data_IF_916710276925
#
_entry.id   IF_916710276925
#
_cell.length_a   1.000
_cell.length_b   1.000
_cell.length_c   1.000
_cell.angle_alpha   90.00
_cell.angle_beta   90.00
_cell.angle_gamma   90.00
#
_symmetry.space_group_name_H-M   'P 1'
#
loop_
_entity.id
_entity.type
_entity.pdbx_description
1 polymer ?
#
# COMPACT_ATOMS: atom_id res chain seq x y z
N UNK A 1 -26.38 1.87 -22.40
CA UNK A 1 -26.94 3.14 -21.66
C UNK A 1 -26.28 3.62 -20.42
N UNK A 2 -25.46 4.55 -20.63
CA UNK A 2 -24.53 5.06 -19.30
C UNK A 2 -25.25 5.29 -18.93
N UNK A 3 -24.68 5.05 -17.12
CA UNK A 3 -25.20 5.02 -15.87
C UNK A 3 -24.77 6.25 -15.51
N UNK A 4 -25.69 7.91 -15.16
CA UNK A 4 -24.93 8.71 -14.87
C UNK A 4 -25.16 8.63 -13.43
N UNK A 5 -23.80 9.67 -12.97
CA UNK A 5 -23.77 9.40 -11.27
C UNK A 5 -24.53 11.15 -10.62
N UNK A 6 -25.11 11.27 -11.33
CA UNK A 6 -25.36 12.60 -11.17
C UNK A 6 -26.62 12.58 -9.85
N UNK A 7 -26.61 11.61 -9.40
CA UNK A 7 -27.81 11.28 -8.48
C UNK A 7 -27.66 9.64 -7.09
N UNK A 8 -27.76 9.51 -6.32
CA UNK A 8 -27.60 8.71 -5.64
C UNK A 8 -27.68 6.92 -6.07
N UNK A 9 -29.04 6.87 -6.83
CA UNK A 9 -29.26 5.93 -7.38
C UNK A 9 -28.18 5.42 -8.84
N UNK A 10 -28.34 6.44 -9.58
CA UNK A 10 -27.31 6.04 -10.63
C UNK A 10 -25.80 5.89 -10.39
N UNK A 11 -25.20 6.73 -9.25
CA UNK A 11 -24.11 6.54 -8.53
C UNK A 11 -23.90 5.32 -8.12
N UNK A 12 -24.61 4.41 -7.57
CA UNK A 12 -25.17 3.09 -7.07
C UNK A 12 -24.85 1.90 -7.95
N UNK A 13 -25.68 2.11 -9.22
CA UNK A 13 -25.33 1.46 -10.52
C UNK A 13 -24.47 1.24 -11.59
N UNK A 14 -23.69 2.57 -11.10
CA UNK A 14 -22.69 2.96 -11.69
C UNK A 14 -21.83 2.09 -11.17
N UNK A 15 -21.29 2.34 -9.56
CA UNK A 15 -20.55 1.22 -8.61
C UNK A 15 -20.81 -0.26 -8.72
N UNK A 16 -22.07 -0.85 -9.01
CA UNK A 16 -22.10 -2.03 -9.19
C UNK A 16 -20.99 -2.48 -10.49
N UNK A 17 -21.57 -1.33 -11.35
CA UNK A 17 -21.02 -1.92 -13.10
C UNK A 17 -20.37 -2.20 -12.98
N UNK A 18 -19.13 -1.40 -11.91
CA UNK A 18 -17.65 -1.28 -11.95
C UNK A 18 -16.66 -2.61 -11.57
N UNK A 19 -17.88 -3.44 -10.62
CA UNK A 19 -17.51 -4.91 -10.17
C UNK A 19 -16.50 -5.50 -11.12
N UNK A 20 -15.18 -6.25 -10.88
CA UNK A 20 -14.26 -6.66 -11.50
C UNK A 20 -13.46 -5.83 -12.51
N UNK A 21 -13.77 -4.17 -12.17
CA UNK A 21 -12.84 -3.71 -12.85
C UNK A 21 -11.61 -3.45 -12.56
N UNK A 22 -10.58 -3.38 -13.04
CA UNK A 22 -8.83 -3.41 -12.50
C UNK A 22 -8.24 -2.69 -13.46
N UNK A 23 -7.46 -1.74 -12.30
CA UNK A 23 -6.57 -1.01 -12.96
C UNK A 23 -5.01 -0.87 -12.44
N UNK A 24 -3.95 -0.39 -13.02
CA UNK A 24 -2.70 -0.90 -12.42
C UNK A 24 -2.14 -0.88 -11.14
N UNK A 25 -2.74 0.49 -10.90
CA UNK A 25 -2.76 1.40 -9.29
C UNK A 25 -4.20 1.20 -8.64
N UNK A 26 -3.97 -0.05 -7.54
CA UNK A 26 -5.40 -0.39 -7.06
C UNK A 26 -4.77 -1.16 -6.01
N UNK A 27 -5.67 -1.12 -4.57
CA UNK A 27 -5.22 -2.73 -3.74
C UNK A 27 -5.83 -3.76 -4.68
N UNK A 28 -4.67 -4.84 -3.86
CA UNK A 28 -4.90 -6.55 -4.99
C UNK A 28 -5.64 -7.16 -3.76
N UNK A 29 -6.92 -7.59 -3.72
CA UNK A 29 -7.84 -8.20 -2.84
C UNK A 29 -8.18 -9.66 -3.19
N UNK A 30 -7.82 -10.65 -2.73
CA UNK A 30 -7.23 -11.09 -1.55
C UNK A 30 -5.84 -10.63 -2.24
N UNK A 31 -4.38 -10.19 -1.43
CA UNK A 31 -3.56 -10.12 -1.76
C UNK A 31 -2.48 -11.64 -2.42
N UNK A 32 -2.13 -11.01 -3.58
CA UNK A 32 -1.46 -12.56 -4.58
C UNK A 32 -0.30 -12.71 -4.53
N UNK A 33 0.93 -11.41 -3.78
CA UNK A 33 1.97 -11.77 -3.74
C UNK A 33 2.73 -12.93 -3.13
N UNK A 34 2.91 -14.08 -4.31
CA UNK A 34 3.35 -15.62 -4.05
C UNK A 34 5.02 -15.73 -3.63
N UNK A 35 5.75 -14.21 -3.81
CA UNK A 35 7.39 -14.74 -3.75
C UNK A 35 7.52 -13.56 -2.01
N UNK A 36 6.52 -12.90 -1.59
CA UNK A 36 6.57 -13.09 -0.15
C UNK A 36 7.00 -14.03 0.90
N UNK A 37 7.87 -14.07 1.44
CA UNK A 37 8.58 -15.06 2.44
C UNK A 37 7.61 -15.19 4.38
N UNK A 38 6.31 -15.06 3.70
CA UNK A 38 4.84 -15.25 4.36
C UNK A 38 3.89 -15.24 4.11
N UNK A 39 3.02 -14.78 4.95
CA UNK A 39 1.38 -14.87 4.95
C UNK A 39 1.39 -12.95 4.25
N UNK A 40 0.46 -12.68 3.42
CA UNK A 40 0.51 -11.29 2.70
C UNK A 40 -0.31 -10.92 2.84
N UNK A 41 -0.98 -10.07 3.91
CA UNK A 41 -2.21 -9.54 4.16
C UNK A 41 -2.85 -8.56 3.81
N UNK A 42 -1.71 -7.79 2.74
CA UNK A 42 -2.61 -6.53 1.99
C UNK A 42 -1.26 -6.24 0.74
N UNK A 43 -2.08 -6.26 -0.15
CA UNK A 43 -0.81 -5.61 -1.35
C UNK A 43 -1.84 -4.33 -2.05
N UNK A 44 -0.75 -3.46 -2.92
CA UNK A 44 -1.07 -2.19 -3.27
C UNK A 44 -0.56 -1.77 -4.23
N UNK A 45 -0.38 -1.30 -5.45
CA UNK A 45 0.35 -1.09 -6.20
C UNK A 45 -0.23 0.83 -6.81
N UNK A 46 0.76 1.67 -6.14
CA UNK A 46 0.64 2.65 -6.02
C UNK A 46 1.28 3.69 -7.30
N UNK A 47 0.39 4.10 -7.72
CA UNK A 47 0.83 5.13 -9.10
C UNK A 47 1.89 5.98 -9.10
N UNK A 48 2.82 6.75 -9.91
CA UNK A 48 3.18 7.88 -10.27
C UNK A 48 2.86 8.75 -9.64
N UNK A 49 3.63 9.53 -8.90
CA UNK A 49 3.00 10.54 -8.24
C UNK A 49 1.70 10.57 -7.02
N UNK A 50 1.49 9.21 -6.73
CA UNK A 50 0.42 8.58 -6.06
C UNK A 50 0.86 8.71 -4.74
N UNK A 51 0.18 8.54 -3.71
CA UNK A 51 0.14 8.15 -1.93
C UNK A 51 -0.65 7.40 -1.16
N UNK A 52 0.14 6.63 -0.57
CA UNK A 52 -0.92 5.70 0.33
C UNK A 52 -0.74 6.15 1.37
N UNK A 53 -1.37 5.51 2.77
CA UNK A 53 -1.20 5.44 3.58
C UNK A 53 -1.80 4.33 4.65
N UNK A 54 -0.76 3.64 5.32
CA UNK A 54 -1.76 2.57 5.85
C UNK A 54 -1.04 2.52 7.45
N UNK A 55 -2.14 1.95 8.54
CA UNK A 55 -1.89 1.29 9.56
C UNK A 55 -1.19 -0.23 9.83
N UNK A 56 -0.15 -0.46 10.50
CA UNK A 56 0.17 -1.75 10.57
C UNK A 56 0.35 -2.19 12.03
N UNK A 57 0.21 -3.24 12.14
CA UNK A 57 0.68 -4.05 13.88
C UNK A 57 1.86 -4.03 13.75
N UNK A 58 2.57 -4.14 14.83
CA UNK A 58 3.98 -4.22 15.58
C UNK A 58 4.38 -5.57 14.82
N UNK A 59 5.65 -6.15 14.16
CA UNK A 59 5.77 -7.17 14.03
C UNK A 59 5.54 -7.58 12.50
N UNK A 60 4.60 -6.50 11.71
CA UNK A 60 4.42 -6.67 10.31
C UNK A 60 5.45 -6.39 9.45
N UNK A 61 5.78 -6.85 8.34
CA UNK A 61 6.89 -6.83 7.72
C UNK A 61 6.39 -5.55 6.43
N UNK A 62 6.94 -4.84 5.74
CA UNK A 62 6.83 -4.57 5.05
C UNK A 62 7.88 -4.58 4.01
N UNK A 63 7.58 -4.79 2.31
CA UNK A 63 7.89 -4.95 0.80
C UNK A 63 7.70 -3.96 -0.24
N UNK A 64 8.33 -2.73 -0.11
CA UNK A 64 8.42 -2.20 -1.13
C UNK A 64 8.75 -2.82 -2.23
N UNK A 65 8.33 -3.16 -3.75
CA UNK A 65 9.06 -3.38 -4.97
C UNK A 65 8.89 -2.04 -6.01
N UNK A 66 10.00 -1.66 -6.36
CA UNK A 66 10.35 -0.66 -7.97
C UNK A 66 9.61 -1.96 -8.68
N UNK A 67 8.72 -1.92 -9.33
CA UNK A 67 8.04 -3.10 -10.41
C UNK A 67 8.57 -2.24 -11.86
N UNK A 68 8.91 -1.41 -11.81
CA UNK A 68 9.31 -0.81 -12.94
C UNK A 68 11.10 -0.34 -13.30
N UNK A 69 11.81 -0.48 -12.17
CA UNK A 69 13.14 -0.36 -12.14
C UNK A 69 13.69 1.13 -12.03
N UNK A 70 12.91 2.08 -12.24
CA UNK A 70 13.44 3.50 -11.98
C UNK A 70 12.33 4.22 -10.81
N UNK A 71 11.89 3.55 -10.12
CA UNK A 71 10.85 4.21 -8.95
C UNK A 71 11.99 4.45 -7.37
N UNK A 72 11.84 5.92 -7.03
CA UNK A 72 11.78 6.00 -6.03
C UNK A 72 10.44 6.31 -4.84
N UNK A 73 10.80 6.09 -3.23
CA UNK A 73 9.51 5.68 -2.60
C UNK A 73 10.25 7.08 -1.55
N UNK A 74 9.36 8.22 -1.80
CA UNK A 74 9.59 9.42 -0.48
C UNK A 74 8.35 8.52 1.16
N UNK A 75 8.88 8.44 2.12
CA UNK A 75 8.42 7.23 3.21
C UNK A 75 8.09 8.01 4.16
N UNK A 76 7.08 8.41 4.82
CA UNK A 76 6.66 8.99 6.48
C UNK A 76 6.53 7.86 7.25
N UNK A 77 6.90 7.74 8.44
CA UNK A 77 6.90 6.44 9.20
C UNK A 77 6.63 6.91 10.00
N UNK A 78 5.35 6.70 11.28
CA UNK A 78 4.77 7.43 12.55
C UNK A 78 4.37 6.28 13.89
N UNK A 79 4.66 6.18 14.70
CA UNK A 79 3.53 6.12 15.94
C UNK A 79 2.21 6.22 15.78
N UNK A 80 1.92 4.62 15.35
CA UNK A 80 0.37 4.81 15.09
C UNK A 80 -0.54 5.51 16.27
N UNK A 81 -0.53 5.03 17.55
CA UNK A 81 -0.65 5.61 18.78
C UNK A 81 -0.07 7.18 19.12
N UNK A 82 0.92 7.41 18.85
CA UNK A 82 1.44 8.62 18.68
C UNK A 82 2.25 9.37 17.71
N UNK A 83 1.46 10.31 16.86
CA UNK A 83 2.05 10.36 15.90
C UNK A 83 2.94 11.94 15.66
N UNK A 84 3.06 12.03 17.13
CA UNK A 84 4.39 13.29 16.84
C UNK A 84 5.33 12.28 17.31
N UNK A 85 5.46 10.85 17.52
CA UNK A 85 6.94 10.39 17.44
C UNK A 85 7.02 10.24 15.87
N UNK A 86 7.79 10.18 14.62
CA UNK A 86 8.09 9.79 14.41
C UNK A 86 9.90 8.96 14.04
N UNK A 87 9.93 8.15 12.81
CA UNK A 87 10.63 7.47 12.16
C UNK A 87 11.77 8.93 11.89
N UNK A 88 13.12 8.86 12.73
CA UNK A 88 14.17 10.21 12.50
C UNK A 88 15.18 9.03 11.51
N UNK A 89 15.57 9.25 10.24
CA UNK A 89 16.59 8.51 9.48
C UNK A 89 18.09 9.06 9.88
N UNK A 90 18.06 9.91 10.33
CA UNK A 90 19.14 10.62 10.59
C UNK A 90 20.42 10.20 12.08
N UNK A 91 19.20 9.61 12.64
CA UNK A 91 19.48 8.68 14.16
C UNK A 91 19.26 7.14 14.12
N UNK A 92 19.95 6.36 13.13
CA UNK A 92 19.73 4.62 13.21
C UNK A 92 20.92 4.24 14.49
N UNK A 93 20.19 3.16 15.39
CA UNK A 93 21.02 2.42 15.99
C UNK A 93 21.90 1.58 15.17
N UNK A 94 23.28 1.99 15.09
CA UNK A 94 23.97 0.85 14.39
C UNK A 94 24.63 -0.34 14.72
N UNK A 95 23.40 -1.40 15.35
CA UNK A 95 22.66 -2.68 15.23
C UNK A 95 21.84 -3.04 14.50
N UNK A 96 21.99 -3.63 13.41
CA UNK A 96 21.46 -5.00 13.11
C UNK A 96 22.24 -5.38 11.61
N UNK A 97 23.45 -5.80 11.75
CA UNK A 97 24.13 -6.96 10.67
C UNK A 97 23.27 -7.98 11.04
N UNK A 98 22.01 -8.44 9.72
CA UNK A 98 21.65 -9.56 9.54
C UNK A 98 22.90 -10.45 9.40
N UNK A 99 23.49 -11.34 10.68
CA UNK A 99 23.85 -12.69 10.24
C UNK A 99 22.62 -13.19 9.80
N UNK A 100 22.52 -13.67 8.32
CA UNK A 100 22.40 -14.64 8.03
C UNK A 100 23.92 -15.51 7.12
N UNK A 101 23.82 -16.72 7.38
CA UNK A 101 24.61 -17.26 6.72
C UNK A 101 24.71 -17.69 5.59
#
# INVERSE_FOLDING_TARGET
>A
MTTTTADPYGARDHARAMTGTRVEAMPTLPAAAVDAPGETIWEETVAPAGYTSRRIARGTRLRLIDVAGDACASMLVFNAETPTERLNVADPHPDSRSTAP
#
